data_IF_341448309236
#
_entry.id   IF_341448309236
#
_cell.length_a   1.000
_cell.length_b   1.000
_cell.length_c   1.000
_cell.angle_alpha   90.00
_cell.angle_beta   90.00
_cell.angle_gamma   90.00
#
_symmetry.space_group_name_H-M   'P 1'
#
loop_
_entity.id
_entity.type
_entity.pdbx_description
1 polymer ?
#
# COMPACT_ATOMS: atom_id res chain seq x y z
N UNK A 1 -20.39 10.86 -7.51
CA UNK A 1 -20.15 9.28 -6.66
C UNK A 1 -18.29 9.35 -6.85
N UNK A 2 -17.94 8.89 -5.87
CA UNK A 2 -16.48 8.31 -5.63
C UNK A 2 -15.96 8.12 -6.71
N UNK A 3 -15.03 8.44 -7.21
CA UNK A 3 -14.11 8.34 -8.49
C UNK A 3 -13.17 6.54 -8.40
N UNK A 4 -12.41 6.06 -9.41
CA UNK A 4 -11.58 5.26 -9.04
C UNK A 4 -10.19 5.71 -9.21
N UNK A 5 -9.59 6.25 -8.08
CA UNK A 5 -8.13 6.46 -8.40
C UNK A 5 -7.27 5.77 -7.46
N UNK A 6 -5.99 5.53 -7.17
CA UNK A 6 -4.82 4.72 -6.32
C UNK A 6 -4.08 6.64 -6.28
N UNK A 7 -4.42 7.23 -5.72
CA UNK A 7 -3.91 8.80 -4.93
C UNK A 7 -2.00 8.46 -4.74
N UNK A 8 -1.84 7.76 -3.87
CA UNK A 8 -0.66 7.68 -3.65
C UNK A 8 -0.19 6.09 -3.46
N UNK A 9 1.34 5.91 -3.85
CA UNK A 9 2.00 4.28 -3.88
C UNK A 9 3.16 4.81 -3.49
N UNK A 10 3.20 4.85 -1.78
CA UNK A 10 4.91 5.51 -1.77
C UNK A 10 5.34 4.50 -1.05
N UNK A 11 7.10 4.26 -1.29
CA UNK A 11 7.66 3.17 -0.36
C UNK A 11 8.85 4.37 0.87
N UNK A 12 8.70 3.57 1.50
CA UNK A 12 9.70 4.20 2.70
C UNK A 12 10.42 3.10 2.91
N UNK A 13 11.71 2.93 2.76
CA UNK A 13 12.68 1.53 3.02
C UNK A 13 13.41 1.31 4.51
N UNK A 14 13.24 3.01 5.00
CA UNK A 14 13.62 2.88 7.07
C UNK A 14 12.58 3.92 7.51
N UNK A 15 11.44 3.65 7.79
CA UNK A 15 11.12 4.16 8.46
C UNK A 15 11.54 4.31 9.94
N UNK A 16 11.47 5.65 10.31
CA UNK A 16 11.98 6.10 11.89
C UNK A 16 10.74 5.24 12.73
N UNK A 17 11.64 4.66 14.32
CA UNK A 17 10.92 3.47 14.98
C UNK A 17 9.62 4.00 15.40
N UNK A 18 9.80 5.65 16.00
CA UNK A 18 8.44 6.50 16.60
C UNK A 18 7.47 6.11 15.55
N UNK A 19 7.89 6.69 14.32
CA UNK A 19 6.28 7.05 13.28
C UNK A 19 6.09 5.62 13.19
N UNK A 20 6.74 4.34 13.08
CA UNK A 20 6.25 2.96 12.53
C UNK A 20 5.39 2.31 14.09
N UNK A 21 6.16 3.01 15.03
CA UNK A 21 5.30 2.85 16.66
C UNK A 21 3.63 3.78 16.52
N UNK A 22 3.87 5.08 16.09
CA UNK A 22 2.53 5.68 15.82
C UNK A 22 1.67 5.44 15.09
N UNK A 23 2.22 4.25 13.96
CA UNK A 23 1.42 3.68 13.17
C UNK A 23 0.69 2.28 13.85
N UNK A 24 0.91 1.87 14.95
CA UNK A 24 0.30 0.65 15.00
C UNK A 24 1.01 -0.63 14.87
N UNK A 25 2.23 -0.65 14.00
CA UNK A 25 2.68 -1.43 13.91
C UNK A 25 3.96 -2.15 14.71
N UNK A 26 3.15 -3.68 14.82
CA UNK A 26 3.97 -4.56 15.96
C UNK A 26 5.44 -5.13 15.74
N UNK A 27 6.05 -5.11 14.82
CA UNK A 27 7.20 -5.96 14.15
C UNK A 27 8.39 -5.03 14.54
N UNK A 28 9.47 -5.80 13.88
CA UNK A 28 10.88 -5.17 13.91
C UNK A 28 10.76 -4.15 13.04
N UNK A 29 10.81 -3.11 13.24
CA UNK A 29 11.09 -1.79 11.96
C UNK A 29 11.50 -2.59 10.54
N UNK A 30 10.76 -2.35 9.21
CA UNK A 30 10.57 -2.66 7.94
C UNK A 30 10.57 -2.05 6.94
N UNK A 31 10.61 -1.94 5.70
CA UNK A 31 9.99 -0.83 4.91
C UNK A 31 8.56 -0.74 4.99
N UNK A 32 7.66 -0.05 4.98
CA UNK A 32 6.51 0.78 4.57
C UNK A 32 5.95 0.80 3.51
N UNK A 33 4.95 0.48 2.37
CA UNK A 33 4.06 0.92 1.67
C UNK A 33 2.91 1.22 1.94
N UNK A 34 3.12 2.61 1.77
CA UNK A 34 1.72 3.82 1.71
C UNK A 34 0.76 3.65 0.55
N UNK A 35 -0.74 3.36 0.65
CA UNK A 35 -1.57 3.74 -0.34
C UNK A 35 -2.44 4.11 0.14
N UNK A 36 -3.21 5.33 -0.78
CA UNK A 36 -4.42 5.80 -0.88
C UNK A 36 -5.34 5.69 -1.84
N UNK A 37 -6.94 4.92 -1.62
CA UNK A 37 -7.52 4.89 -2.63
C UNK A 37 -8.65 5.03 -2.51
N UNK A 38 -9.49 5.34 -3.60
CA UNK A 38 -10.81 5.71 -3.80
C UNK A 38 -11.39 4.42 -4.78
N UNK A 39 -12.74 4.31 -4.49
CA UNK A 39 -12.97 4.36 -3.54
C UNK A 39 -12.57 3.46 -2.24
N UNK A 40 -13.27 3.83 -1.31
CA UNK A 40 -11.90 3.70 0.30
C UNK A 40 -12.30 1.80 0.01
N UNK A 41 -13.35 1.21 -0.18
CA UNK A 41 -13.16 -0.20 -0.19
C UNK A 41 -12.53 -1.22 -1.11
N UNK A 42 -11.61 -0.64 -2.36
CA UNK A 42 -10.80 -0.77 -2.75
C UNK A 42 -9.56 -1.14 -2.30
N UNK A 43 -9.20 -1.01 -1.06
CA UNK A 43 -8.03 -0.93 -0.03
C UNK A 43 -8.62 -2.53 0.61
N UNK A 44 -9.44 -3.27 0.72
CA UNK A 44 -9.54 -4.63 0.32
C UNK A 44 -8.72 -5.15 -0.84
N UNK A 45 -9.14 -4.89 -1.90
CA UNK A 45 -8.78 -5.17 -3.15
C UNK A 45 -6.80 -5.21 -3.53
N UNK A 46 -6.57 -4.04 -2.99
CA UNK A 46 -5.63 -3.39 -2.72
C UNK A 46 -4.53 -5.01 -1.75
N UNK A 47 -4.66 -4.85 -0.80
CA UNK A 47 -4.55 -5.87 0.58
C UNK A 47 -4.46 -7.22 -0.04
N UNK A 48 -5.12 -7.86 -0.82
CA UNK A 48 -5.55 -9.51 -1.64
C UNK A 48 -4.36 -9.10 -3.09
N UNK A 49 -4.44 -8.03 -3.57
CA UNK A 49 -3.03 -8.12 -4.44
C UNK A 49 -1.83 -8.28 -4.15
N UNK A 50 -1.67 -6.60 -2.70
CA UNK A 50 -0.09 -7.16 -2.37
C UNK A 50 0.25 -8.68 -1.69
N UNK A 51 -0.29 -8.76 -1.13
CA UNK A 51 -0.21 -9.98 -0.08
C UNK A 51 0.08 -10.99 -0.89
N UNK A 52 -0.39 -11.47 -1.92
CA UNK A 52 0.29 -12.70 -3.33
C UNK A 52 0.94 -11.97 -4.08
N UNK A 53 1.48 -11.14 -3.97
CA UNK A 53 2.27 -10.83 -5.11
C UNK A 53 3.96 -10.87 -4.37
N UNK A 54 3.94 -11.47 -3.18
CA UNK A 54 5.29 -11.43 -2.71
C UNK A 54 5.60 -11.66 -1.12
N UNK A 55 6.42 -11.71 -0.42
CA UNK A 55 6.53 -11.66 1.01
C UNK A 55 6.51 -10.92 1.45
N UNK A 56 4.95 -10.27 1.97
CA UNK A 56 4.33 -8.59 2.21
C UNK A 56 3.53 -9.16 3.05
N UNK A 57 3.65 -8.40 4.43
CA UNK A 57 2.16 -8.65 5.59
C UNK A 57 1.33 -6.84 5.71
N UNK A 58 -0.01 -7.00 5.65
CA UNK A 58 -0.70 -6.05 5.94
C UNK A 58 -0.95 -5.56 7.17
N UNK A 59 0.42 -4.22 7.53
CA UNK A 59 0.73 -3.38 8.82
C UNK A 59 -0.96 -3.16 9.45
N UNK A 60 -1.24 -2.37 8.27
CA UNK A 60 -3.02 -1.58 8.52
C UNK A 60 -3.96 -1.92 7.43
N UNK A 61 -5.02 -1.68 7.49
CA UNK A 61 -6.25 -2.02 6.72
C UNK A 61 -7.23 -1.19 6.86
N UNK A 62 -7.65 0.37 6.26
CA UNK A 62 -8.50 1.05 6.64
C UNK A 62 -9.68 1.28 5.37
N UNK A 63 -10.86 0.56 5.50
CA UNK A 63 -11.80 0.39 4.39
C UNK A 63 -12.58 1.60 4.68
N UNK A 64 -12.46 2.45 5.59
CA UNK A 64 -13.50 4.18 5.73
C UNK A 64 -12.60 4.87 5.45
N UNK A 65 -11.29 5.37 4.74
CA UNK A 65 -10.43 5.85 4.52
C UNK A 65 -9.91 5.86 2.98
N UNK A 66 -9.40 4.03 2.96
CA UNK A 66 -8.78 3.80 1.30
C UNK A 66 -7.82 3.80 2.16
N UNK A 67 -7.02 3.97 3.28
CA UNK A 67 -5.50 4.08 3.27
C UNK A 67 -5.40 2.23 3.47
N UNK A 68 -4.06 2.06 3.07
CA UNK A 68 -3.45 0.67 3.23
C UNK A 68 -1.81 0.97 4.10
N UNK A 69 -1.33 0.13 4.76
CA UNK A 69 0.12 0.24 5.11
C UNK A 69 0.60 -1.39 5.33
N UNK A 70 1.63 -1.43 3.97
CA UNK A 70 2.37 -2.67 3.74
C UNK A 70 3.64 -2.98 4.45
N UNK A 71 3.69 -3.81 4.97
CA UNK A 71 5.22 -4.09 5.88
C UNK A 71 5.96 -5.36 5.07
N UNK A 72 7.42 -5.48 4.84
CA UNK A 72 8.56 -5.98 3.81
C UNK A 72 9.45 -5.73 4.11
N UNK A 73 10.40 -6.63 3.38
CA UNK A 73 11.17 -6.21 2.81
C UNK A 73 11.20 -4.85 1.84
N UNK A 74 12.20 -4.36 1.46
CA UNK A 74 12.11 -3.15 0.66
C UNK A 74 11.46 -3.05 -1.17
N UNK A 75 12.16 -4.47 -1.64
CA UNK A 75 12.14 -4.79 -2.63
C UNK A 75 10.50 -5.39 -3.32
N UNK A 76 10.43 -6.13 -2.05
CA UNK A 76 9.00 -6.99 -2.04
C UNK A 76 7.71 -6.02 -1.82
N UNK A 77 8.22 -5.06 -0.79
CA UNK A 77 7.13 -3.79 -1.07
C UNK A 77 6.68 -3.04 -2.22
N UNK A 78 8.06 -2.73 -2.51
CA UNK A 78 8.01 -2.14 -4.06
C UNK A 78 7.44 -2.62 -4.72
N UNK A 79 7.52 -3.91 -5.15
CA UNK A 79 6.50 -5.22 -6.14
C UNK A 79 5.16 -4.73 -5.41
N UNK A 80 5.21 -4.89 -4.07
CA UNK A 80 3.42 -4.93 -4.20
C UNK A 80 2.73 -3.67 -4.54
N UNK A 81 3.44 -2.72 -4.37
CA UNK A 81 3.18 -1.45 -4.52
C UNK A 81 2.82 -1.40 -6.26
N UNK A 82 3.60 -1.85 -7.00
CA UNK A 82 3.75 -2.15 -8.52
C UNK A 82 2.64 -2.77 -9.16
N UNK A 83 2.34 -4.34 -8.28
CA UNK A 83 1.11 -5.24 -8.65
C UNK A 83 -0.14 -4.45 -8.25
N UNK A 84 -0.16 -3.64 -7.04
CA UNK A 84 -1.50 -3.03 -6.78
C UNK A 84 -2.33 -1.92 -7.81
N UNK A 85 -0.78 -0.90 -8.40
CA UNK A 85 -1.25 -0.03 -9.16
C UNK A 85 -1.67 -0.46 -10.82
N UNK A 86 -0.78 -1.77 -10.83
CA UNK A 86 -0.96 -1.74 -12.53
C UNK A 86 -2.35 -2.93 -12.21
N UNK A 87 -2.09 -3.74 -11.40
CA UNK A 87 -3.68 -4.09 -11.38
C UNK A 87 -4.97 -3.44 -11.11
N UNK A 88 -4.78 -2.52 -10.12
CA UNK A 88 -6.16 -1.57 -10.07
C UNK A 88 -5.92 -0.75 -11.88
N UNK A 89 -5.25 -0.25 -12.10
CA UNK A 89 -5.10 0.59 -13.32
C UNK A 89 -5.47 -0.08 -14.76
N UNK A 90 -4.78 -1.11 -14.78
CA UNK A 90 -5.00 -1.80 -16.17
C UNK A 90 -6.33 -2.83 -16.25
N UNK A 91 -6.68 -3.59 -15.19
CA UNK A 91 -7.47 -4.79 -14.99
C UNK A 91 -8.95 -4.00 -14.51
N UNK A 92 -8.63 -2.83 -13.86
CA UNK A 92 -10.16 -2.03 -13.00
C UNK A 92 -9.87 -0.89 -13.62
N UNK A 93 -9.31 -0.29 -14.19
CA UNK A 93 -9.60 1.04 -14.98
C UNK A 93 -9.68 2.01 -13.46
N UNK A 94 -8.65 1.95 -13.02
CA UNK A 94 -8.22 3.05 -11.68
C UNK A 94 -7.36 4.15 -12.84
N UNK A 95 -7.68 5.29 -12.16
CA UNK A 95 -6.36 6.15 -12.54
C UNK A 95 -5.67 5.94 -11.46
N UNK A 96 -3.96 5.68 -11.41
CA UNK A 96 -3.12 5.65 -10.89
C UNK A 96 -1.96 6.50 -10.67
N UNK A 97 -1.17 6.60 -9.88
CA UNK A 97 0.38 7.30 -9.96
C UNK A 97 1.28 6.67 -9.73
N UNK A 98 2.30 7.58 -10.33
CA UNK A 98 3.81 6.93 -10.11
C UNK A 98 4.04 6.33 -9.06
N UNK A 99 5.09 5.07 -8.70
CA UNK A 99 5.15 4.65 -7.36
C UNK A 99 6.48 5.71 -7.17
N UNK A 100 6.55 6.58 -5.82
CA UNK A 100 7.66 7.09 -5.17
C UNK A 100 8.38 6.85 -3.72
N UNK A 101 9.70 6.80 -3.47
CA UNK A 101 10.28 6.42 -3.03
C UNK A 101 11.34 7.05 -1.82
N UNK A 102 10.97 6.72 -0.19
CA UNK A 102 12.36 8.12 0.84
C UNK A 102 12.80 6.22 1.19
#
# INVERSE_FOLDING_TARGET
>A
MPGKQVTLAHLIANPGKDLFKKLGLQDAVSAIGILTITPSEASIIACDIATKSGAVEIGFLDRFTGAVVLTGDVSAVEYALKQVTRTLGEMMQFTTCSITRT
#
